data_IF_029915628821
#
_entry.id   IF_029915628821
#
_cell.length_a   1.000
_cell.length_b   1.000
_cell.length_c   1.000
_cell.angle_alpha   90.00
_cell.angle_beta   90.00
_cell.angle_gamma   90.00
#
_symmetry.space_group_name_H-M   'P 1'
#
loop_
_entity.id
_entity.type
_entity.pdbx_description
1 polymer ?
#
# COMPACT_ATOMS: atom_id res chain seq x y z
N UNK A 1 -16.68 -26.72 -5.55
CA UNK A 1 -15.41 -25.95 -4.23
C UNK A 1 -14.84 -25.93 -3.51
N UNK A 2 -14.35 -27.27 -3.49
CA UNK A 2 -13.54 -28.11 -2.24
C UNK A 2 -12.38 -28.49 -2.98
N UNK A 3 -12.11 -28.79 -4.12
CA UNK A 3 -10.58 -29.14 -4.69
C UNK A 3 -9.72 -28.11 -4.51
N UNK A 4 -10.12 -26.83 -4.47
CA UNK A 4 -9.37 -25.55 -4.58
C UNK A 4 -8.68 -25.66 -3.11
N UNK A 5 -9.41 -25.53 -1.94
CA UNK A 5 -9.28 -25.16 -0.59
C UNK A 5 -8.28 -26.03 0.05
N UNK A 6 -8.83 -27.28 -0.68
CA UNK A 6 -7.98 -28.82 -0.38
C UNK A 6 -6.16 -28.52 -0.96
N UNK A 7 -6.33 -28.05 -1.66
CA UNK A 7 -5.05 -28.35 -3.13
C UNK A 7 -3.99 -27.04 -2.49
N UNK A 8 -4.27 -26.01 -1.60
CA UNK A 8 -3.76 -25.01 -0.94
C UNK A 8 -3.97 -25.23 0.14
N UNK A 9 -4.26 -25.86 1.05
CA UNK A 9 -4.40 -25.85 2.58
C UNK A 9 -4.81 -25.07 3.23
N UNK A 10 -6.34 -24.62 2.53
CA UNK A 10 -6.53 -23.37 2.80
C UNK A 10 -8.65 -23.71 3.72
N UNK A 11 -8.38 -22.92 4.62
CA UNK A 11 -10.10 -23.15 5.04
C UNK A 11 -10.76 -22.34 3.91
N UNK A 12 -11.75 -23.33 3.58
CA UNK A 12 -13.03 -22.84 2.57
C UNK A 12 -14.07 -21.91 3.18
N UNK A 13 -13.78 -21.68 4.32
CA UNK A 13 -14.74 -20.72 5.27
C UNK A 13 -13.98 -19.17 3.95
N UNK A 14 -12.62 -19.16 4.14
CA UNK A 14 -11.78 -17.87 3.67
C UNK A 14 -11.52 -17.75 1.75
N UNK A 15 -11.75 -19.17 1.29
CA UNK A 15 -11.95 -19.31 0.31
C UNK A 15 -13.50 -18.62 -0.52
N UNK A 16 -14.45 -19.06 0.40
CA UNK A 16 -15.65 -18.31 0.32
C UNK A 16 -15.70 -17.00 0.44
N UNK A 17 -15.17 -16.33 1.02
CA UNK A 17 -14.80 -14.85 1.76
C UNK A 17 -13.95 -14.29 0.32
N UNK A 18 -12.83 -14.92 0.10
CA UNK A 18 -12.51 -13.98 -1.49
C UNK A 18 -13.23 -14.49 -2.43
N UNK A 19 -14.11 -15.08 -2.80
CA UNK A 19 -14.89 -15.10 -3.90
C UNK A 19 -16.28 -14.50 -3.77
N UNK A 20 -16.34 -14.17 -2.31
CA UNK A 20 -17.44 -12.62 -2.41
C UNK A 20 -16.71 -11.28 -2.81
N UNK A 21 -15.36 -11.34 -2.17
CA UNK A 21 -14.78 -9.80 -2.46
C UNK A 21 -13.75 -9.92 -3.64
N UNK A 22 -13.96 -10.98 -5.05
CA UNK A 22 -13.12 -11.25 -5.77
C UNK A 22 -13.02 -10.20 -7.01
N UNK A 23 -13.62 -9.17 -7.34
CA UNK A 23 -13.34 -7.85 -7.94
C UNK A 23 -12.94 -7.24 -7.16
N UNK A 24 -12.53 -6.69 -5.89
CA UNK A 24 -11.82 -5.91 -4.91
C UNK A 24 -10.62 -6.93 -4.63
N UNK A 25 -10.17 -7.94 -4.61
CA UNK A 25 -9.47 -8.30 -4.62
C UNK A 25 -8.34 -8.69 -5.87
N UNK A 26 -8.92 -8.28 -6.68
CA UNK A 26 -8.21 -8.98 -8.48
C UNK A 26 -7.72 -7.36 -8.39
N UNK A 27 -8.68 -6.35 -7.97
CA UNK A 27 -8.26 -4.87 -8.16
C UNK A 27 -7.08 -4.48 -7.34
N UNK A 28 -7.39 -4.94 -6.14
CA UNK A 28 -6.23 -4.83 -4.95
C UNK A 28 -4.65 -5.40 -5.72
N UNK A 29 -4.90 -6.57 -6.70
CA UNK A 29 -3.63 -7.13 -7.23
C UNK A 29 -3.11 -6.86 -8.54
N UNK A 30 -3.59 -5.72 -9.08
CA UNK A 30 -2.98 -5.34 -10.26
C UNK A 30 -2.67 -3.68 -9.94
N UNK A 31 -1.84 -3.42 -10.94
CA UNK A 31 -1.37 -2.40 -11.02
C UNK A 31 -0.25 -1.26 -9.48
N UNK A 32 -0.84 -0.32 -9.14
CA UNK A 32 -0.01 0.33 -7.68
C UNK A 32 -0.32 -0.57 -6.72
N UNK A 33 -1.41 -1.10 -6.85
CA UNK A 33 -1.74 -2.31 -5.30
C UNK A 33 -0.85 -3.44 -5.53
N UNK A 34 -0.33 -3.46 -6.67
CA UNK A 34 0.48 -5.21 -6.18
C UNK A 34 1.98 -4.33 -5.85
N UNK A 35 2.55 -3.53 -6.31
CA UNK A 35 3.93 -2.88 -6.11
C UNK A 35 3.37 -1.66 -4.26
N UNK A 36 2.42 -0.93 -3.81
CA UNK A 36 2.42 -0.82 -2.90
C UNK A 36 2.22 -2.05 -1.51
N UNK A 37 1.58 -3.20 -1.82
CA UNK A 37 2.01 -4.67 -1.32
C UNK A 37 3.05 -4.85 -1.14
N UNK A 38 4.00 -5.16 -1.86
CA UNK A 38 5.64 -5.46 -1.76
C UNK A 38 6.62 -4.34 -1.06
N UNK A 39 6.05 -2.92 -0.86
CA UNK A 39 6.63 -2.10 -0.12
C UNK A 39 6.41 -1.86 1.06
N UNK A 40 5.28 -2.37 1.50
CA UNK A 40 4.51 -3.03 2.62
C UNK A 40 5.08 -4.17 3.93
N UNK A 41 5.59 -5.16 2.98
CA UNK A 41 5.62 -5.98 3.12
C UNK A 41 4.13 -7.08 3.41
N UNK A 42 3.19 -6.36 3.02
CA UNK A 42 1.74 -7.01 3.73
C UNK A 42 1.31 -5.82 5.08
N UNK A 43 1.81 -5.21 5.16
CA UNK A 43 0.94 -4.76 6.68
C UNK A 43 0.65 -3.79 6.39
N UNK A 44 -0.30 -3.44 7.31
CA UNK A 44 -1.67 -2.85 7.35
C UNK A 44 -1.10 -0.56 6.49
N UNK A 45 -1.45 -0.62 5.80
CA UNK A 45 -1.62 0.83 5.44
C UNK A 45 -2.26 1.82 6.72
N UNK A 46 -0.79 2.61 7.25
CA UNK A 46 -1.46 3.53 8.64
C UNK A 46 -2.14 4.60 7.56
N UNK A 47 -1.91 5.18 6.25
CA UNK A 47 -2.95 6.22 5.73
C UNK A 47 -2.84 5.52 3.93
N UNK A 48 -3.56 5.66 3.25
CA UNK A 48 -3.14 5.34 2.00
C UNK A 48 -2.81 6.57 1.51
N UNK A 49 -3.23 8.31 1.73
CA UNK A 49 -2.72 9.42 0.74
C UNK A 49 -1.09 9.29 0.95
N UNK A 50 -0.69 8.71 2.61
CA UNK A 50 0.69 8.64 2.68
C UNK A 50 1.78 7.58 2.06
N UNK A 51 0.98 6.68 1.56
CA UNK A 51 1.89 5.72 1.08
C UNK A 51 1.44 5.80 -0.22
N UNK A 52 0.25 6.12 -1.17
CA UNK A 52 0.85 6.89 -2.39
C UNK A 52 1.67 7.34 -2.85
N UNK A 53 1.98 8.77 -1.70
CA UNK A 53 2.88 10.03 -1.99
C UNK A 53 4.34 9.46 -1.70
N UNK A 54 4.04 8.20 -0.88
CA UNK A 54 5.67 7.70 -0.71
C UNK A 54 5.82 6.99 -1.55
N UNK A 55 4.96 5.65 -2.00
CA UNK A 55 5.24 4.81 -3.50
C UNK A 55 5.65 6.11 -4.73
N UNK A 56 4.77 7.65 -4.91
CA UNK A 56 5.15 8.29 -6.11
C UNK A 56 6.71 8.70 -5.79
N UNK A 57 7.23 8.96 -4.23
CA UNK A 57 8.67 9.58 -4.36
C UNK A 57 9.34 8.24 -4.95
N UNK A 58 9.20 6.95 -4.77
CA UNK A 58 10.24 5.94 -4.79
C UNK A 58 9.94 5.46 -6.43
N UNK A 59 8.90 5.54 -6.92
CA UNK A 59 8.40 5.59 -8.53
C UNK A 59 9.69 6.80 -8.97
N UNK A 60 9.57 8.00 -8.64
CA UNK A 60 10.50 9.11 -9.09
C UNK A 60 11.73 8.85 -8.82
N UNK A 61 12.43 8.76 -7.65
CA UNK A 61 14.10 8.38 -7.44
C UNK A 61 13.95 6.65 -8.25
N UNK A 62 13.45 5.76 -8.55
CA UNK A 62 14.09 4.73 -9.23
C UNK A 62 14.09 5.46 -10.58
N UNK A 63 12.98 5.82 -11.45
CA UNK A 63 13.09 6.49 -12.48
C UNK A 63 14.46 7.62 -12.92
N UNK A 64 14.93 8.01 -11.89
CA UNK A 64 16.16 8.76 -11.42
C UNK A 64 17.79 8.12 -11.77
N UNK A 65 17.23 6.74 -11.51
CA UNK A 65 18.15 5.63 -10.65
C UNK A 65 18.57 5.68 -9.81
N UNK A 66 18.27 6.70 -8.70
CA UNK A 66 18.83 6.84 -7.57
C UNK A 66 18.50 5.52 -6.81
N UNK A 67 19.35 5.24 -5.62
CA UNK A 67 18.48 4.56 -4.57
C UNK A 67 17.98 5.01 -3.05
N UNK A 68 16.84 4.86 -2.92
CA UNK A 68 16.60 5.06 -1.91
C UNK A 68 16.76 4.37 -0.27
N UNK A 69 17.70 5.45 0.85
CA UNK A 69 17.98 4.85 1.48
C UNK A 69 17.23 4.58 2.59
N UNK A 70 16.71 3.53 3.75
CA UNK A 70 15.69 4.12 5.12
C UNK A 70 16.08 5.45 5.24
N UNK A 71 16.83 6.28 5.69
CA UNK A 71 17.17 7.71 6.19
C UNK A 71 15.97 8.04 5.64
N UNK A 72 16.85 8.17 4.27
CA UNK A 72 15.62 9.45 3.33
C UNK A 72 14.30 8.74 3.08
N UNK A 73 14.45 7.66 3.38
CA UNK A 73 12.46 7.36 3.87
C UNK A 73 12.01 7.58 4.72
N UNK A 74 12.28 7.89 5.72
CA UNK A 74 12.09 8.36 6.79
C UNK A 74 11.87 9.87 7.31
N UNK A 75 13.19 10.47 6.36
CA UNK A 75 12.92 11.97 6.28
C UNK A 75 11.81 12.16 5.49
N UNK A 76 11.89 11.55 3.99
CA UNK A 76 10.49 11.91 3.44
C UNK A 76 9.31 11.28 4.05
N UNK A 77 8.94 10.73 5.08
CA UNK A 77 7.40 10.48 5.55
C UNK A 77 7.45 11.28 6.63
N UNK A 78 8.68 12.10 7.65
CA UNK A 78 8.45 12.97 8.19
C UNK A 78 7.87 14.21 7.43
N UNK A 79 8.38 14.99 6.35
CA UNK A 79 8.18 15.99 5.72
C UNK A 79 6.58 15.89 5.47
N UNK A 80 6.18 14.98 4.47
CA UNK A 80 4.64 14.61 4.47
C UNK A 80 3.78 14.32 5.90
N UNK A 81 3.91 13.83 6.84
CA UNK A 81 3.32 14.24 8.19
C UNK A 81 3.28 16.20 8.28
N UNK A 82 4.50 16.05 8.66
CA UNK A 82 4.53 17.81 8.95
C UNK A 82 3.66 18.40 7.97
N UNK A 83 3.83 18.82 6.41
CA UNK A 83 3.13 19.49 5.77
C UNK A 83 1.69 19.50 5.72
N UNK A 84 0.98 17.85 6.71
CA UNK A 84 -0.36 17.93 6.98
C UNK A 84 -0.45 18.50 7.54
N UNK A 85 -0.52 18.86 9.08
CA UNK A 85 -0.35 19.82 10.10
C UNK A 85 -0.53 21.06 9.75
N UNK A 86 0.56 21.15 8.91
CA UNK A 86 -0.05 22.64 8.37
C UNK A 86 -0.85 23.28 7.46
N UNK A 87 -1.19 22.23 6.63
CA UNK A 87 -2.83 22.28 5.60
C UNK A 87 -4.13 22.42 6.81
N UNK A 88 -4.05 21.46 7.92
CA UNK A 88 -5.21 21.35 8.79
C UNK A 88 -5.24 22.83 9.62
N UNK A 89 -4.06 23.41 10.02
CA UNK A 89 -4.54 24.46 10.54
C UNK A 89 -4.39 25.95 9.38
N UNK A 90 -4.52 26.02 8.85
CA UNK A 90 -4.93 27.19 7.46
C UNK A 90 -6.27 26.81 7.27
N UNK A 91 -6.98 26.23 7.22
CA UNK A 91 -8.90 26.09 6.75
C UNK A 91 -9.44 26.36 8.65
N UNK A 92 -8.98 27.00 9.47
CA UNK A 92 -9.56 26.93 10.61
C UNK A 92 -9.90 28.65 11.22
N UNK A 93 -9.34 29.64 10.25
CA UNK A 93 -9.45 31.17 10.24
C UNK A 93 -10.59 31.35 9.22
#
# INVERSE_FOLDING_TARGET
MHATARHFGIDQKRVREWDKNFETLLQRSYGKGKAQRKLSNGAPVFSEELDDALFEFFESERSAGRAVSNRLRWTRMSHLMDSRVTMTENTAL
#
